data_IF_529623060130
#
_entry.id   IF_529623060130
#
_cell.length_a   1.000
_cell.length_b   1.000
_cell.length_c   1.000
_cell.angle_alpha   90.00
_cell.angle_beta   90.00
_cell.angle_gamma   90.00
#
_symmetry.space_group_name_H-M   'P 1'
#
loop_
_entity.id
_entity.type
_entity.pdbx_description
1 polymer ?
#
# COMPACT_ATOMS: atom_id res chain seq x y z
N UNK A 1 -13.09 -16.39 -25.75
CA UNK A 1 -12.33 -15.60 -25.17
C UNK A 1 -11.69 -16.02 -23.66
N UNK A 2 -10.52 -16.67 -23.72
CA UNK A 2 -9.89 -16.88 -23.17
C UNK A 2 -9.52 -16.28 -21.37
N UNK A 3 -10.43 -16.92 -20.12
CA UNK A 3 -10.18 -16.68 -19.02
C UNK A 3 -8.82 -16.77 -18.56
N UNK A 4 -8.03 -15.99 -18.26
CA UNK A 4 -6.44 -16.21 -17.87
C UNK A 4 -6.66 -16.33 -16.53
N UNK A 5 -6.71 -17.56 -16.28
CA UNK A 5 -6.55 -17.74 -14.40
C UNK A 5 -5.05 -18.33 -14.44
N UNK A 6 -4.46 -17.27 -13.43
CA UNK A 6 -2.93 -17.73 -13.17
C UNK A 6 -2.53 -18.32 -11.44
N UNK A 7 -1.83 -19.55 -11.74
CA UNK A 7 -2.00 -20.18 -10.78
C UNK A 7 -0.82 -20.25 -9.91
N UNK A 8 -0.76 -19.69 -8.69
CA UNK A 8 0.26 -19.59 -7.80
C UNK A 8 0.47 -20.43 -6.53
N UNK A 9 2.32 -20.57 -6.40
CA UNK A 9 2.32 -21.71 -5.20
C UNK A 9 2.52 -20.53 -4.08
N UNK A 10 1.83 -20.21 -2.88
CA UNK A 10 2.10 -19.29 -1.90
C UNK A 10 1.99 -19.95 -0.90
N UNK A 11 3.53 -20.21 -0.42
CA UNK A 11 3.53 -20.88 1.26
C UNK A 11 3.34 -22.01 0.88
N UNK A 12 3.47 -22.93 -0.25
CA UNK A 12 3.00 -24.35 -0.60
C UNK A 12 1.14 -24.76 -0.36
N UNK A 13 0.58 -23.54 -0.77
CA UNK A 13 -0.70 -23.77 -1.38
C UNK A 13 -1.13 -23.01 -2.83
N UNK A 14 -1.24 -23.86 -3.48
CA UNK A 14 -1.51 -23.54 -4.62
C UNK A 14 -2.88 -23.12 -5.17
N UNK A 15 -2.90 -21.74 -5.29
CA UNK A 15 -4.15 -20.55 -5.31
C UNK A 15 -3.69 -19.81 -7.00
N UNK A 16 -5.59 -20.09 -7.14
CA UNK A 16 -5.61 -19.64 -8.58
C UNK A 16 -6.58 -18.12 -8.40
N UNK A 17 -5.76 -17.34 -9.26
CA UNK A 17 -6.33 -16.04 -9.10
C UNK A 17 -7.30 -15.68 -10.39
N UNK A 18 -7.92 -15.45 -10.70
CA UNK A 18 -8.86 -14.49 -11.83
C UNK A 18 -7.87 -13.44 -12.11
N UNK A 19 -7.92 -13.12 -13.48
CA UNK A 19 -7.56 -11.54 -13.64
C UNK A 19 -9.03 -11.71 -13.84
N UNK A 20 -9.41 -10.59 -13.75
CA UNK A 20 -11.02 -10.30 -13.67
C UNK A 20 -11.16 -8.86 -14.61
N UNK A 21 -9.92 -8.50 -15.69
CA UNK A 21 -9.62 -7.43 -16.12
C UNK A 21 -10.12 -5.93 -15.94
N UNK A 22 -9.95 -6.25 -14.50
CA UNK A 22 -9.56 -4.74 -13.90
C UNK A 22 -8.65 -4.07 -14.33
N UNK A 23 -8.36 -2.61 -14.29
CA UNK A 23 -7.36 -2.05 -13.90
C UNK A 23 -6.51 -1.63 -13.13
N UNK A 24 -6.03 -2.90 -12.50
CA UNK A 24 -5.01 -2.97 -11.96
C UNK A 24 -3.39 -2.91 -11.87
N UNK A 25 -3.31 -1.57 -11.80
CA UNK A 25 -1.67 -1.24 -11.89
C UNK A 25 -0.96 -2.32 -11.09
N UNK A 26 -1.08 -3.03 -10.66
CA UNK A 26 -0.40 -4.07 -9.57
C UNK A 26 -0.44 -5.14 -10.47
N UNK A 27 0.36 -5.86 -11.07
CA UNK A 27 0.14 -7.32 -11.42
C UNK A 27 0.16 -8.50 -10.29
N UNK A 28 -0.92 -9.80 -10.31
CA UNK A 28 -1.09 -10.54 -9.19
C UNK A 28 0.20 -11.44 -9.14
N UNK A 29 1.30 -11.37 -10.16
CA UNK A 29 2.73 -11.95 -9.85
C UNK A 29 3.43 -11.01 -8.79
N UNK A 30 3.16 -9.80 -9.00
CA UNK A 30 3.98 -8.84 -7.85
C UNK A 30 3.75 -8.92 -6.43
N UNK A 31 2.08 -9.05 -6.48
CA UNK A 31 1.38 -9.31 -4.93
C UNK A 31 1.77 -10.38 -4.38
N UNK A 32 2.14 -11.62 -5.37
CA UNK A 32 2.27 -12.83 -5.22
C UNK A 32 4.00 -12.63 -4.28
N UNK A 33 5.40 -12.02 -5.35
CA UNK A 33 6.34 -11.96 -4.44
C UNK A 33 6.62 -11.44 -3.16
N UNK A 34 5.56 -10.09 -2.87
CA UNK A 34 5.84 -9.23 -2.05
C UNK A 34 5.23 -10.05 -0.22
N UNK A 35 4.23 -11.19 -0.95
CA UNK A 35 3.76 -12.08 0.31
C UNK A 35 5.12 -13.11 0.46
N UNK A 36 5.57 -13.65 -0.60
CA UNK A 36 6.62 -14.54 -0.27
C UNK A 36 7.85 -14.00 0.40
N UNK A 37 8.15 -12.51 -0.17
CA UNK A 37 9.21 -12.01 0.56
C UNK A 37 9.32 -11.61 2.29
N UNK A 38 7.68 -11.21 2.49
CA UNK A 38 7.21 -11.19 4.25
C UNK A 38 7.62 -12.29 4.37
N UNK A 39 7.17 -13.54 4.03
CA UNK A 39 7.05 -14.83 5.06
C UNK A 39 8.75 -15.39 4.47
N UNK A 40 9.39 -15.17 4.18
CA UNK A 40 10.98 -15.49 4.09
C UNK A 40 11.21 -14.83 5.45
N UNK A 41 10.78 -13.89 5.18
CA UNK A 41 11.38 -12.46 6.45
C UNK A 41 11.18 -13.14 7.58
N UNK A 42 9.62 -13.80 7.80
CA UNK A 42 9.21 -14.07 9.03
C UNK A 42 9.75 -14.95 9.39
N UNK A 43 10.00 -16.28 8.48
CA UNK A 43 10.58 -17.92 8.69
C UNK A 43 11.90 -17.75 9.01
N UNK A 44 12.58 -16.47 8.47
CA UNK A 44 14.02 -16.05 8.84
C UNK A 44 14.08 -16.03 10.31
N UNK A 45 12.99 -15.54 11.08
CA UNK A 45 13.26 -14.73 12.78
C UNK A 45 12.51 -15.64 12.98
N UNK A 46 11.23 -16.73 12.45
CA UNK A 46 10.69 -17.63 13.42
C UNK A 46 10.92 -19.35 12.69
N UNK A 47 11.27 -20.24 12.53
CA UNK A 47 11.46 -20.93 11.54
C UNK A 47 11.07 -21.91 12.14
N UNK A 48 10.59 -22.07 13.17
CA UNK A 48 9.58 -23.28 13.73
C UNK A 48 8.38 -22.49 13.21
N UNK A 49 7.58 -21.69 12.71
CA UNK A 49 6.35 -21.18 12.78
C UNK A 49 5.64 -22.27 11.81
N UNK A 50 4.37 -22.90 12.20
CA UNK A 50 3.46 -23.16 11.23
C UNK A 50 3.03 -22.33 10.13
N UNK A 51 3.13 -22.59 8.41
CA UNK A 51 2.41 -21.61 7.31
C UNK A 51 1.21 -21.25 7.50
N UNK A 52 0.56 -21.62 8.07
CA UNK A 52 -0.92 -20.90 8.57
C UNK A 52 -0.61 -19.67 9.52
N UNK A 53 0.27 -19.87 10.46
CA UNK A 53 0.63 -18.82 11.18
C UNK A 53 1.36 -17.78 10.46
N UNK A 54 2.28 -18.13 9.60
CA UNK A 54 3.01 -17.29 9.00
C UNK A 54 2.39 -16.26 7.96
N UNK A 55 1.52 -16.99 7.07
CA UNK A 55 0.33 -16.51 6.42
C UNK A 55 -0.08 -15.38 7.14
N UNK A 56 -0.94 -15.48 8.54
CA UNK A 56 -1.60 -14.37 9.37
C UNK A 56 -0.72 -13.23 9.61
N UNK A 57 0.56 -13.73 9.98
CA UNK A 57 1.60 -12.54 10.25
C UNK A 57 1.79 -11.81 8.80
N UNK A 58 2.36 -12.41 7.82
CA UNK A 58 2.77 -11.08 6.59
C UNK A 58 0.83 -10.46 6.37
N UNK A 59 -0.02 -11.08 6.75
CA UNK A 59 -1.38 -10.43 6.20
C UNK A 59 -1.67 -9.62 7.58
N UNK A 60 -1.58 -10.27 8.67
CA UNK A 60 -1.06 -8.02 10.09
C UNK A 60 -0.08 -7.42 9.14
N UNK A 61 0.85 -7.59 9.05
CA UNK A 61 2.29 -6.78 8.66
C UNK A 61 1.98 -5.91 7.44
N UNK A 62 1.24 -6.86 5.90
CA UNK A 62 0.55 -6.04 4.95
C UNK A 62 -0.32 -4.60 5.36
N UNK A 63 -1.58 -5.44 6.29
CA UNK A 63 -2.59 -4.46 6.82
C UNK A 63 -1.91 -3.08 7.88
N UNK A 64 -0.93 -3.48 8.67
CA UNK A 64 0.00 -2.57 8.92
C UNK A 64 0.30 -1.60 8.45
N UNK A 65 1.57 -1.95 7.01
CA UNK A 65 2.17 -1.14 6.10
C UNK A 65 1.41 -0.24 5.58
N UNK A 66 -0.11 -1.00 5.04
CA UNK A 66 -1.11 -0.08 4.20
C UNK A 66 -1.74 0.80 5.11
N UNK A 67 -1.76 0.75 6.40
CA UNK A 67 -2.69 1.30 7.45
C UNK A 67 -1.64 2.67 7.48
N UNK A 68 -0.24 2.68 8.11
CA UNK A 68 0.34 3.44 8.20
C UNK A 68 0.38 4.60 6.71
N UNK A 69 0.96 3.97 5.32
CA UNK A 69 0.72 5.03 4.47
C UNK A 69 -0.18 5.51 4.02
N UNK A 70 -1.69 4.86 4.25
CA UNK A 70 -2.91 5.47 4.33
C UNK A 70 -2.83 6.72 5.21
N UNK A 71 -2.11 6.77 6.31
CA UNK A 71 -2.25 7.98 7.03
C UNK A 71 -1.06 8.78 6.95
N UNK A 72 0.56 8.13 6.36
CA UNK A 72 1.11 8.88 5.92
C UNK A 72 0.70 10.49 4.30
N UNK A 73 0.15 9.77 3.97
CA UNK A 73 -0.27 10.55 2.59
C UNK A 73 -1.26 11.54 3.44
N UNK A 74 -2.47 11.11 3.81
CA UNK A 74 -3.20 11.89 4.60
C UNK A 74 -2.74 13.40 5.26
N UNK A 75 -1.62 13.19 6.27
CA UNK A 75 -0.90 13.60 6.53
C UNK A 75 0.19 15.11 5.71
N UNK A 76 0.45 14.07 4.37
CA UNK A 76 0.88 15.07 3.74
C UNK A 76 0.02 16.25 3.01
N UNK A 77 -0.68 15.49 2.36
CA UNK A 77 -2.05 15.89 2.07
C UNK A 77 -2.10 17.37 2.52
N UNK A 78 -2.75 17.36 4.19
CA UNK A 78 -2.80 18.75 5.31
C UNK A 78 -1.90 19.06 5.19
N UNK A 79 -0.52 18.28 5.09
CA UNK A 79 0.51 19.83 5.05
C UNK A 79 0.46 20.74 4.22
N UNK A 80 0.51 20.25 3.18
CA UNK A 80 0.16 20.79 1.95
C UNK A 80 -0.81 21.77 1.81
N UNK A 81 -1.95 21.39 2.16
CA UNK A 81 -3.36 22.15 2.07
C UNK A 81 -2.70 23.24 3.37
N UNK A 82 -2.37 23.50 4.32
CA UNK A 82 -1.52 24.26 5.18
C UNK A 82 -0.86 25.25 4.58
N UNK A 83 0.42 24.67 3.99
CA UNK A 83 0.99 25.37 3.54
C UNK A 83 1.02 26.07 2.36
N UNK A 84 -0.06 25.63 1.11
CA UNK A 84 -0.55 26.43 0.59
C UNK A 84 -1.68 27.62 1.13
N UNK A 85 -2.39 27.39 2.23
CA UNK A 85 -3.31 28.68 2.82
C UNK A 85 -2.25 29.38 3.14
N UNK A 86 -0.90 29.37 4.15
CA UNK A 86 -0.32 30.46 4.80
C UNK A 86 0.04 30.81 3.74
N UNK A 87 0.96 30.47 2.36
CA UNK A 87 1.20 31.00 0.85
C UNK A 87 0.28 32.28 0.74
N UNK A 88 -0.85 32.03 0.28
CA UNK A 88 -1.77 32.35 0.14
C UNK A 88 -2.08 33.72 1.05
N UNK A 89 -2.63 33.77 2.39
CA UNK A 89 -2.73 34.71 3.32
C UNK A 89 -1.42 35.21 3.15
N UNK A 90 0.10 34.91 2.83
CA UNK A 90 1.23 36.35 3.35
C UNK A 90 1.22 36.71 1.92
N UNK A 91 0.82 36.59 0.64
CA UNK A 91 0.87 36.99 -0.50
C UNK A 91 -0.83 38.65 -0.24
N UNK A 92 -1.51 37.78 0.20
CA UNK A 92 -2.83 38.78 0.70
C UNK A 92 -2.36 40.18 1.88
N UNK A 93 -1.68 39.82 2.61
CA UNK A 93 -0.99 40.45 4.00
C UNK A 93 -0.44 41.40 3.28
N UNK A 94 0.50 41.60 2.18
CA UNK A 94 1.51 42.23 1.41
C UNK A 94 1.10 42.81 0.38
N UNK A 95 -0.42 42.86 0.02
CA UNK A 95 -1.07 43.65 -0.92
C UNK A 95 -1.26 44.82 -0.13
N UNK A 96 -1.00 46.69 -0.74
CA UNK A 96 -1.09 47.64 -0.33
C UNK A 96 -2.41 48.03 -0.45
N UNK A 97 -3.21 48.74 1.17
CA UNK A 97 -4.22 48.58 0.78
C UNK A 97 -4.57 50.33 0.20
N UNK A 98 -4.44 50.20 -1.15
CA UNK A 98 -5.09 51.34 -1.86
C UNK A 98 -5.93 50.86 -3.15
N UNK A 99 -6.98 50.73 -3.33
CA UNK A 99 -7.67 52.04 -3.31
C UNK A 99 -9.06 51.66 -2.69
N UNK A 100 -9.71 52.54 -1.99
CA UNK A 100 -10.81 53.32 -1.19
C UNK A 100 -11.16 54.87 -1.20
#
# INVERSE_FOLDING_TARGET
MTRNELEFDVLGYKVRMKDDGSDRRTSPSKAVELVLERARSILDRYPSLDRGKVAVLVALELAADKLDLENEYREDIEKLHQTTTEAIQFIEDLAPPTLS
#
